data_IF_547767980202
#
_entry.id   IF_547767980202
#
_cell.length_a   1.000
_cell.length_b   1.000
_cell.length_c   1.000
_cell.angle_alpha   90.00
_cell.angle_beta   90.00
_cell.angle_gamma   90.00
#
_symmetry.space_group_name_H-M   'P 1'
#
loop_
_entity.id
_entity.type
_entity.pdbx_description
1 polymer ?
#
# COMPACT_ATOMS: atom_id res chain seq x y z
N UNK A 1 22.88 -46.30 8.11
CA UNK A 1 22.02 -45.10 8.80
C UNK A 1 21.77 -44.47 7.72
N UNK A 2 20.50 -44.05 6.39
CA UNK A 2 19.81 -43.56 5.48
C UNK A 2 19.07 -42.38 6.35
N UNK A 3 19.91 -40.74 6.69
CA UNK A 3 19.61 -40.39 7.42
C UNK A 3 18.63 -39.42 5.79
N UNK A 4 17.41 -39.38 6.34
CA UNK A 4 16.38 -38.92 5.71
C UNK A 4 15.92 -37.47 5.56
N UNK A 5 16.21 -36.98 4.48
CA UNK A 5 16.44 -35.10 4.98
C UNK A 5 14.58 -34.94 5.30
N UNK A 6 14.83 -33.95 6.51
CA UNK A 6 13.83 -34.09 6.71
C UNK A 6 13.39 -32.14 5.80
N UNK A 7 12.78 -32.60 4.99
CA UNK A 7 12.17 -31.13 4.02
C UNK A 7 11.05 -30.63 5.41
N UNK A 8 11.50 -29.68 5.89
CA UNK A 8 11.03 -28.49 6.66
C UNK A 8 9.49 -28.11 5.69
N UNK A 9 9.06 -27.21 6.33
CA UNK A 9 7.22 -26.71 6.24
C UNK A 9 8.20 -25.40 5.42
N UNK A 10 8.42 -25.14 4.43
CA UNK A 10 9.09 -23.13 3.87
C UNK A 10 7.57 -22.29 4.28
N UNK A 11 8.46 -21.69 4.64
CA UNK A 11 7.84 -19.99 4.99
C UNK A 11 7.69 -19.47 4.06
N UNK A 12 6.53 -18.64 3.83
CA UNK A 12 6.23 -17.43 2.98
C UNK A 12 5.13 -16.83 3.71
N UNK A 13 5.58 -15.01 3.26
CA UNK A 13 5.00 -13.96 3.83
C UNK A 13 4.42 -13.18 2.96
N UNK A 14 3.08 -12.86 3.21
CA UNK A 14 2.79 -11.84 2.50
C UNK A 14 2.35 -10.53 3.31
N UNK A 15 3.06 -9.34 2.90
CA UNK A 15 3.44 -8.09 3.18
C UNK A 15 1.80 -7.45 2.47
N UNK A 16 1.03 -6.67 3.42
CA UNK A 16 -0.51 -5.73 3.31
C UNK A 16 -0.42 -4.82 3.63
N UNK A 17 -0.98 -4.38 4.07
CA UNK A 17 -1.30 -2.88 4.79
C UNK A 17 -1.61 -2.73 6.71
N UNK A 18 -2.43 -1.62 7.11
CA UNK A 18 -3.29 -1.76 8.12
C UNK A 18 -4.07 -2.77 8.25
N UNK A 19 -3.90 -2.78 10.00
CA UNK A 19 -4.78 -4.32 9.97
C UNK A 19 -6.22 -3.92 9.99
N UNK A 20 -6.79 -2.55 9.64
CA UNK A 20 -8.48 -2.37 9.29
C UNK A 20 -8.45 -1.91 7.61
N UNK A 21 -7.15 -1.90 6.78
CA UNK A 21 -7.98 -1.71 5.76
C UNK A 21 -7.92 -3.17 4.80
N UNK A 22 -8.40 -3.35 3.90
CA UNK A 22 -8.77 -4.26 2.59
C UNK A 22 -7.50 -5.02 2.77
N UNK A 23 -6.25 -4.75 2.29
CA UNK A 23 -5.31 -5.56 2.05
C UNK A 23 -4.92 -6.36 3.14
N UNK A 24 -5.42 -6.50 4.82
CA UNK A 24 -5.14 -7.03 5.42
C UNK A 24 -6.10 -8.47 5.41
N UNK A 25 -7.37 -8.19 5.61
CA UNK A 25 -7.86 -9.59 5.53
C UNK A 25 -7.82 -10.21 4.20
N UNK A 26 -7.84 -9.42 3.16
CA UNK A 26 -7.26 -9.84 2.13
C UNK A 26 -6.17 -11.13 1.63
N UNK A 27 -5.07 -10.20 2.07
CA UNK A 27 -3.81 -11.68 2.47
C UNK A 27 -4.07 -13.00 3.45
N UNK A 28 -4.86 -13.01 4.60
CA UNK A 28 -5.34 -13.29 5.56
C UNK A 28 -6.41 -14.26 4.89
N UNK A 29 -6.82 -14.14 4.07
CA UNK A 29 -7.73 -14.98 2.99
C UNK A 29 -6.91 -15.82 2.11
N UNK A 30 -5.97 -15.47 1.40
CA UNK A 30 -4.85 -16.23 0.85
C UNK A 30 -4.58 -17.36 1.26
N UNK A 31 -3.68 -16.90 2.64
CA UNK A 31 -2.90 -17.47 3.60
C UNK A 31 -3.55 -18.85 3.70
N UNK A 32 -5.30 -18.28 4.17
CA UNK A 32 -5.84 -19.73 4.76
C UNK A 32 -6.32 -20.81 4.17
N UNK A 33 -5.98 -20.49 2.16
CA UNK A 33 -6.40 -20.90 1.07
C UNK A 33 -5.29 -21.95 1.13
N UNK A 34 -3.91 -21.05 1.17
CA UNK A 34 -2.37 -21.62 0.76
C UNK A 34 -2.42 -22.78 2.33
N UNK A 35 -2.90 -22.43 3.22
CA UNK A 35 -2.44 -23.74 4.44
C UNK A 35 -3.41 -24.52 4.55
N UNK A 36 -4.85 -24.87 4.00
CA UNK A 36 -5.53 -26.12 3.30
C UNK A 36 -5.17 -26.75 3.13
N UNK A 37 -3.60 -26.57 1.66
CA UNK A 37 -2.68 -27.15 1.09
C UNK A 37 -1.37 -27.52 1.35
N UNK A 38 -1.11 -27.27 3.16
CA UNK A 38 -0.17 -27.22 3.58
C UNK A 38 1.04 -28.61 3.33
N UNK A 39 0.04 -29.72 3.57
CA UNK A 39 0.38 -31.26 3.50
C UNK A 39 0.78 -31.55 2.19
N UNK A 40 0.86 -30.85 0.87
CA UNK A 40 0.63 -31.13 -0.40
C UNK A 40 1.65 -30.22 -0.62
N UNK A 41 1.58 -28.82 -0.50
CA UNK A 41 2.73 -28.13 -0.97
C UNK A 41 3.77 -27.53 -0.24
N UNK A 42 3.64 -28.50 1.19
CA UNK A 42 4.90 -27.74 2.04
C UNK A 42 4.99 -26.17 2.77
N UNK A 43 4.24 -25.78 2.48
CA UNK A 43 4.22 -24.32 2.11
C UNK A 43 3.42 -23.87 3.69
N UNK A 44 3.95 -22.89 4.26
CA UNK A 44 3.31 -22.49 5.18
C UNK A 44 3.09 -20.36 5.15
N UNK A 45 1.92 -20.30 4.63
CA UNK A 45 1.62 -18.83 4.93
C UNK A 45 1.31 -18.23 6.17
N UNK A 46 1.97 -16.45 6.34
CA UNK A 46 1.66 -16.04 6.99
C UNK A 46 1.48 -14.43 6.02
N UNK A 47 0.58 -13.63 7.14
CA UNK A 47 0.17 -11.98 6.71
C UNK A 47 1.06 -11.39 7.84
N UNK A 48 1.85 -10.39 7.18
CA UNK A 48 2.08 -9.03 7.47
C UNK A 48 1.68 -8.00 7.43
N UNK A 49 1.34 -6.71 8.66
CA UNK A 49 0.84 -5.79 8.62
C UNK A 49 2.13 -4.66 8.15
N UNK A 50 1.58 -4.15 7.25
CA UNK A 50 2.91 -3.39 6.86
C UNK A 50 2.30 -1.67 6.46
N UNK A 51 3.05 -0.86 5.94
CA UNK A 51 3.27 0.17 5.11
C UNK A 51 2.24 0.55 3.97
N UNK A 52 1.95 -0.63 3.60
CA UNK A 52 1.17 -0.62 1.95
C UNK A 52 2.15 -0.65 1.23
N UNK A 53 1.80 0.02 0.04
CA UNK A 53 2.59 -0.90 -1.42
C UNK A 53 3.94 -0.49 -1.75
N UNK A 54 4.49 0.74 -1.30
CA UNK A 54 6.14 1.08 -1.37
C UNK A 54 6.66 0.42 -0.82
N UNK A 55 6.65 0.09 0.81
CA UNK A 55 6.90 -0.92 1.58
C UNK A 55 7.24 -1.72 1.27
N UNK A 56 5.81 -2.65 1.08
CA UNK A 56 5.94 -3.76 0.45
C UNK A 56 6.92 -4.18 -0.82
N UNK A 57 6.68 -3.47 -1.74
CA UNK A 57 7.77 -3.85 -2.88
C UNK A 57 9.22 -3.18 -1.97
N UNK A 58 9.70 -2.30 -1.63
CA UNK A 58 10.58 -2.38 -1.18
C UNK A 58 11.38 -3.81 -0.25
N UNK A 59 10.65 -4.14 0.60
CA UNK A 59 10.47 -5.27 1.53
C UNK A 59 10.98 -6.52 0.66
N UNK A 60 10.10 -6.85 -0.40
CA UNK A 60 10.19 -7.69 -1.57
C UNK A 60 11.70 -7.90 -1.89
N UNK A 61 12.54 -6.62 -2.61
CA UNK A 61 13.34 -6.00 -3.10
C UNK A 61 14.74 -6.25 -2.08
N UNK A 62 14.33 -6.17 -0.99
CA UNK A 62 15.44 -6.56 0.37
C UNK A 62 15.26 -8.29 0.17
N UNK A 63 14.47 -8.73 0.09
CA UNK A 63 14.13 -10.35 0.44
C UNK A 63 13.89 -10.83 1.92
N UNK A 64 12.88 -9.26 2.58
CA UNK A 64 12.49 -10.02 3.88
C UNK A 64 10.54 -10.29 3.79
N UNK A 65 9.70 -9.74 2.75
CA UNK A 65 8.73 -10.44 2.03
C UNK A 65 8.62 -11.19 0.93
N UNK A 66 8.56 -12.59 1.06
CA UNK A 66 7.95 -13.33 -0.49
C UNK A 66 7.03 -12.37 -1.75
N UNK A 67 5.72 -11.97 -0.99
CA UNK A 67 4.99 -11.80 -1.44
C UNK A 67 4.32 -10.33 -0.88
N UNK A 68 3.52 -9.69 -1.54
CA UNK A 68 2.92 -8.21 -1.55
C UNK A 68 1.50 -8.07 -1.99
N UNK A 69 0.63 -7.37 -1.43
CA UNK A 69 -0.45 -6.73 -2.11
C UNK A 69 -0.59 -5.37 -2.63
N UNK A 70 0.04 -4.97 -3.87
CA UNK A 70 0.23 -3.60 -4.35
C UNK A 70 -0.81 -3.19 -5.61
N UNK A 71 -0.63 -1.81 -5.30
CA UNK A 71 -1.55 -1.08 -6.44
C UNK A 71 -0.54 -1.20 -8.02
N UNK A 72 -1.25 -1.30 -8.75
CA UNK A 72 -0.87 -1.52 -10.16
C UNK A 72 -0.08 -0.51 -10.53
N UNK A 73 -0.05 0.95 -9.94
CA UNK A 73 0.92 1.93 -10.77
C UNK A 73 2.01 1.77 -9.84
N UNK A 74 1.91 1.56 -8.45
CA UNK A 74 3.01 1.46 -7.74
C UNK A 74 4.02 -0.12 -8.41
N UNK A 75 3.79 -1.17 -8.55
CA UNK A 75 4.05 -1.91 -9.24
C UNK A 75 4.98 -1.73 -10.58
N UNK A 76 3.77 -0.57 -11.49
CA UNK A 76 4.48 -0.32 -12.47
C UNK A 76 5.69 0.88 -12.03
N UNK A 77 6.10 1.69 -11.18
CA UNK A 77 6.65 2.56 -11.25
C UNK A 77 7.77 1.75 -10.55
N UNK A 78 7.66 1.14 -9.74
CA UNK A 78 9.19 0.06 -9.62
C UNK A 78 9.74 -0.86 -10.47
N UNK A 79 8.89 -1.23 -11.52
CA UNK A 79 9.39 -1.71 -12.70
C UNK A 79 9.94 -1.00 -13.58
N UNK A 80 10.13 0.52 -13.38
CA UNK A 80 10.36 1.00 -14.30
C UNK A 80 11.84 2.12 -13.69
N UNK A 81 12.15 2.14 -12.33
CA UNK A 81 12.80 3.19 -11.76
C UNK A 81 11.65 4.73 -11.60
N UNK A 82 10.74 4.58 -11.61
CA UNK A 82 9.64 5.75 -11.83
C UNK A 82 9.33 6.41 -10.11
N UNK A 83 8.69 7.61 -9.69
CA UNK A 83 7.93 7.61 -9.14
C UNK A 83 8.80 7.92 -7.85
N UNK A 84 8.34 7.04 -7.06
CA UNK A 84 8.50 6.92 -5.21
C UNK A 84 9.80 5.83 -5.82
N UNK A 85 10.41 5.15 -6.61
CA UNK A 85 11.31 4.35 -6.92
C UNK A 85 12.78 5.02 -8.15
N UNK A 86 12.18 6.31 -8.00
CA UNK A 86 13.02 6.90 -9.33
C UNK A 86 14.82 6.67 -9.06
N UNK A 87 15.43 6.20 -10.42
CA UNK A 87 16.75 5.62 -10.60
C UNK A 87 16.92 4.50 -10.12
N UNK A 88 16.07 3.56 -9.12
CA UNK A 88 15.69 1.86 -8.77
C UNK A 88 15.00 1.21 -9.34
N UNK A 89 15.06 1.35 -10.41
CA UNK A 89 13.83 0.26 -10.91
C UNK A 89 14.31 -1.46 -10.53
N UNK A 90 13.46 -2.02 -10.18
CA UNK A 90 13.36 -3.22 -9.82
C UNK A 90 12.69 -3.99 -11.18
N UNK A 91 13.24 -5.00 -12.03
CA UNK A 91 12.86 -5.74 -13.13
C UNK A 91 12.62 -7.20 -12.40
N UNK A 92 12.92 -7.63 -11.95
CA UNK A 92 12.87 -8.73 -11.50
C UNK A 92 11.35 -9.02 -10.71
N UNK A 93 10.17 -7.53 -10.17
CA UNK A 93 9.23 -7.56 -9.43
C UNK A 93 8.56 -8.39 -10.48
N UNK A 94 7.38 -9.21 -9.80
CA UNK A 94 6.39 -10.10 -10.77
C UNK A 94 5.20 -10.09 -10.15
N UNK A 95 4.13 -9.81 -11.07
CA UNK A 95 2.96 -9.64 -10.51
C UNK A 95 2.56 -11.46 -10.75
N UNK A 96 1.55 -11.71 -9.74
CA UNK A 96 1.26 -13.18 -9.31
C UNK A 96 -0.57 -13.03 -10.01
N UNK A 97 -1.10 -12.10 -9.89
CA UNK A 97 -2.33 -12.20 -9.82
C UNK A 97 -3.16 -10.53 -9.62
N UNK A 98 -3.99 -10.11 -10.51
CA UNK A 98 -4.69 -8.86 -9.77
C UNK A 98 -6.24 -9.67 -9.31
N UNK A 99 -6.28 -8.53 -7.65
CA UNK A 99 -7.03 -9.26 -6.65
C UNK A 99 -8.51 -8.44 -7.03
N UNK A 100 -8.45 -6.92 -7.55
CA UNK A 100 -9.70 -6.10 -7.36
C UNK A 100 -9.21 -4.87 -7.33
N UNK A 101 -10.32 -3.76 -8.49
CA UNK A 101 -10.27 -2.75 -8.55
C UNK A 101 -10.33 -1.95 -7.40
N UNK A 102 -9.04 -1.04 -7.62
CA UNK A 102 -9.44 0.15 -6.55
C UNK A 102 -9.53 2.06 -7.59
N UNK A 103 -10.69 2.04 -6.89
CA UNK A 103 -11.17 3.86 -6.77
C UNK A 103 -10.52 4.77 -6.45
N UNK A 104 -9.78 5.93 -6.61
CA UNK A 104 -9.06 7.05 -6.12
C UNK A 104 -10.27 7.41 -6.06
N UNK A 105 -10.31 8.22 -4.66
CA UNK A 105 -11.79 8.64 -4.10
C UNK A 105 -10.66 10.03 -2.93
N UNK A 106 -11.30 10.85 -3.13
CA UNK A 106 -11.27 12.18 -2.31
C UNK A 106 -12.08 11.94 -1.50
N UNK A 107 -12.17 12.05 -0.28
CA UNK A 107 -13.27 12.30 0.84
C UNK A 107 -13.05 13.43 1.55
N UNK A 108 -13.87 14.37 1.24
CA UNK A 108 -13.84 16.01 1.96
C UNK A 108 -15.19 16.32 2.96
N UNK A 109 -14.98 17.08 4.10
CA UNK A 109 -16.00 17.81 4.97
C UNK A 109 -16.68 18.53 3.66
N UNK A 110 -17.68 18.59 3.99
CA UNK A 110 -19.25 19.52 3.32
C UNK A 110 -18.43 21.26 3.56
N UNK A 111 -18.01 21.29 4.53
CA UNK A 111 -17.66 23.37 4.81
C UNK A 111 -16.17 23.87 4.49
N UNK A 112 -15.38 22.65 4.00
CA UNK A 112 -14.24 22.79 3.46
C UNK A 112 -14.19 23.52 2.15
N UNK A 113 -15.65 23.51 1.57
CA UNK A 113 -15.81 23.88 0.16
C UNK A 113 -14.50 23.38 -1.02
N UNK A 114 -14.22 22.42 -1.13
CA UNK A 114 -13.34 21.47 -2.17
C UNK A 114 -14.58 21.08 -2.93
N UNK A 115 -14.55 21.07 -4.01
CA UNK A 115 -15.44 21.22 -5.21
C UNK A 115 -14.63 20.01 -6.46
N UNK A 116 -13.76 20.40 -6.58
CA UNK A 116 -12.38 20.37 -7.59
C UNK A 116 -11.28 19.49 -7.01
N UNK A 117 -10.12 18.95 -7.67
CA UNK A 117 -8.92 18.70 -7.31
C UNK A 117 -8.09 19.61 -6.83
N UNK A 118 -8.11 20.82 -7.43
CA UNK A 118 -7.42 22.21 -7.52
C UNK A 118 -7.35 22.62 -5.84
N UNK A 119 -8.94 22.65 -5.55
CA UNK A 119 -9.11 23.55 -4.65
C UNK A 119 -8.68 23.14 -3.11
N UNK A 120 -8.37 21.90 -2.90
CA UNK A 120 -7.32 21.42 -1.84
C UNK A 120 -6.33 22.12 -1.60
N UNK A 121 -5.63 23.58 -2.55
CA UNK A 121 -5.11 24.34 -2.38
C UNK A 121 -5.74 25.25 -0.99
N UNK A 122 -4.14 25.55 0.44
CA UNK A 122 -4.22 25.87 1.03
C UNK A 122 -5.37 25.19 1.67
N UNK A 123 -5.69 23.48 1.62
CA UNK A 123 -6.38 22.97 2.95
C UNK A 123 -5.40 22.23 3.72
N UNK A 124 -5.93 21.95 4.61
CA UNK A 124 -5.36 20.84 5.48
C UNK A 124 -5.91 19.33 4.94
N UNK A 125 -5.13 18.51 4.30
CA UNK A 125 -5.53 17.55 2.94
C UNK A 125 -4.49 16.50 3.61
N UNK A 126 -5.07 15.09 3.92
CA UNK A 126 -4.06 13.73 4.34
C UNK A 126 -3.88 13.34 2.82
N UNK A 127 -2.46 12.87 3.37
CA UNK A 127 -1.82 12.28 1.71
C UNK A 127 -1.78 10.84 1.98
N UNK A 128 -1.30 10.36 3.49
CA UNK A 128 -1.47 8.79 3.47
C UNK A 128 0.12 8.85 4.18
N UNK A 129 0.03 8.17 5.09
CA UNK A 129 1.24 7.59 5.62
C UNK A 129 2.66 7.33 4.71
N UNK A 130 3.54 7.52 5.66
CA UNK A 130 4.96 7.44 4.41
C UNK A 130 4.88 5.99 3.88
N UNK A 131 5.29 5.74 2.45
CA UNK A 131 5.27 4.45 2.39
C UNK A 131 4.53 3.52 1.82
N UNK A 132 3.41 4.09 1.71
CA UNK A 132 1.61 3.90 1.82
C UNK A 132 1.36 4.29 -0.34
N UNK A 133 0.74 3.38 -0.47
CA UNK A 133 0.11 3.82 -1.67
C UNK A 133 -0.64 4.94 -2.10
N UNK A 134 -1.32 4.92 -0.79
CA UNK A 134 -2.12 6.84 -0.79
C UNK A 134 -1.31 7.64 -1.22
N UNK A 135 0.06 7.98 -0.24
CA UNK A 135 0.51 8.85 -0.28
C UNK A 135 1.09 8.98 -1.54
N UNK A 136 1.88 7.94 -2.06
CA UNK A 136 2.50 8.11 -3.64
C UNK A 136 1.38 8.10 -4.91
N UNK A 137 0.45 7.81 -4.85
CA UNK A 137 -0.57 8.27 -5.72
C UNK A 137 -0.95 9.82 -5.62
N UNK A 138 -1.35 10.21 -4.32
CA UNK A 138 -1.51 11.66 -4.27
C UNK A 138 -0.40 12.62 -4.56
N UNK A 139 0.85 12.32 -4.23
CA UNK A 139 2.00 13.20 -5.37
C UNK A 139 2.42 12.85 -6.35
N UNK A 140 1.78 11.58 -6.98
CA UNK A 140 2.03 12.05 -8.34
C UNK A 140 0.58 12.58 -9.21
N UNK A 141 -1.04 12.77 -8.52
CA UNK A 141 -1.80 13.46 -8.69
C UNK A 141 -1.34 14.56 -8.80
N UNK A 142 -0.81 15.31 -7.64
CA UNK A 142 -0.44 16.54 -7.58
C UNK A 142 0.40 17.41 -8.37
N UNK A 143 1.91 16.48 -8.19
CA UNK A 143 2.89 16.33 -9.78
C UNK A 143 1.45 16.71 -11.36
N UNK A 144 0.77 15.85 -11.72
CA UNK A 144 0.26 16.08 -12.96
C UNK A 144 -0.64 17.68 -12.36
N UNK A 145 -0.57 17.78 -11.51
CA UNK A 145 -2.06 19.51 -11.34
C UNK A 145 -1.20 19.67 -11.15
N UNK A 146 0.10 20.08 -10.88
CA UNK A 146 1.00 21.28 -10.85
C UNK A 146 0.58 21.85 -9.39
N UNK A 147 0.66 20.80 -8.02
CA UNK A 147 0.24 21.15 -7.32
C UNK A 147 1.54 20.82 -6.44
N UNK A 148 1.93 21.80 -5.02
CA UNK A 148 3.37 21.12 -4.08
C UNK A 148 2.52 20.74 -2.69
N UNK A 149 3.02 19.88 -2.06
CA UNK A 149 2.81 20.00 -0.38
C UNK A 149 2.89 21.47 0.17
N UNK A 150 4.07 22.57 -0.26
CA UNK A 150 3.80 23.89 -0.15
C UNK A 150 2.44 24.58 0.05
N UNK A 151 1.70 23.90 -0.99
CA UNK A 151 0.51 25.04 -1.40
C UNK A 151 -0.66 24.20 -0.84
N UNK A 152 -0.37 23.41 0.42
CA UNK A 152 -1.16 22.83 1.43
C UNK A 152 -1.12 24.15 2.58
N UNK A 153 -2.28 23.93 3.05
CA UNK A 153 -2.18 25.15 4.79
C UNK A 153 -1.36 23.38 5.51
N UNK A 154 -1.64 21.95 5.39
CA UNK A 154 -1.50 21.07 5.68
C UNK A 154 -1.04 19.89 5.49
N UNK A 155 -0.21 19.05 5.18
CA UNK A 155 0.22 18.24 4.58
C UNK A 155 0.18 17.07 5.16
N UNK A 156 -0.78 16.07 6.01
CA UNK A 156 -0.97 15.28 6.75
C UNK A 156 -0.08 13.63 6.04
N UNK A 157 -0.05 13.01 7.68
CA UNK A 157 0.78 11.50 7.07
C UNK A 157 0.13 10.91 8.00
N UNK A 158 -1.58 10.70 8.27
CA UNK A 158 -2.06 9.38 8.95
C UNK A 158 -2.15 8.43 8.53
N UNK A 159 -2.23 7.17 9.02
CA UNK A 159 -2.71 5.90 7.99
C UNK A 159 -4.31 6.14 8.49
N UNK A 160 -4.51 5.63 7.25
CA UNK A 160 -6.20 5.34 7.06
C UNK A 160 -7.21 4.72 7.77
N UNK A 161 -6.98 4.55 8.70
CA UNK A 161 -7.58 4.06 9.78
C UNK A 161 -7.68 5.20 10.59
N UNK A 162 -7.24 6.19 10.55
CA UNK A 162 -7.18 7.65 11.40
C UNK A 162 -7.77 8.91 10.61
N UNK A 163 -7.88 8.83 9.70
CA UNK A 163 -8.33 9.74 8.46
C UNK A 163 -10.00 10.08 9.05
N UNK A 164 -10.42 9.19 8.71
CA UNK A 164 -12.41 9.61 9.20
C UNK A 164 -12.47 10.30 10.58
N UNK A 165 -11.82 9.81 11.61
CA UNK A 165 -11.77 10.62 13.29
C UNK A 165 -11.18 12.08 13.34
N UNK A 166 -10.06 12.08 12.32
CA UNK A 166 -9.39 13.38 12.01
C UNK A 166 -10.07 14.73 11.05
N UNK A 167 -10.59 13.75 9.98
CA UNK A 167 -12.00 14.30 9.22
C UNK A 167 -13.16 15.17 10.30
N UNK A 168 -13.75 13.86 11.01
CA UNK A 168 -15.01 14.09 11.80
C UNK A 168 -14.60 15.58 13.00
N UNK A 169 -13.00 15.62 13.37
CA UNK A 169 -12.55 15.72 14.54
C UNK A 169 -12.37 17.45 13.99
N UNK A 170 -12.62 17.60 12.68
CA UNK A 170 -11.95 19.03 11.85
C UNK A 170 -10.99 19.35 12.35
N UNK A 171 -9.49 17.80 12.39
CA UNK A 171 -8.21 18.13 12.27
C UNK A 171 -8.15 18.16 10.92
N UNK A 172 -8.59 17.83 9.71
CA UNK A 172 -7.96 17.77 8.25
C UNK A 172 -9.16 17.99 7.61
N UNK A 173 -9.18 18.72 6.30
CA UNK A 173 -10.67 19.35 5.47
C UNK A 173 -10.68 18.02 4.71
N UNK A 174 -10.07 16.76 4.22
CA UNK A 174 -9.94 15.96 3.29
C UNK A 174 -8.93 14.95 3.29
N UNK A 175 -9.69 13.71 2.79
CA UNK A 175 -8.12 12.77 2.56
C UNK A 175 -8.32 11.49 1.57
#
# INVERSE_FOLDING_TARGET
MLSIPAFGAEFVTIGTGGVTGTYHPTGGAICRLVNQYKKETKLRCSVESTGGSVYNVNTIKNGELDFGIVQSDIVYQASKGEGAFEGAAIPKLKSVMAIYPELLTLVTRKDANINSFIDVKGKRINLGNPGSGNEATALALFDEAGIKKTDLKFAGALKASEMPDALRDNKIDGY
#
